data_IF_667945927412
#
_entry.id   IF_667945927412
#
_cell.length_a   1.000
_cell.length_b   1.000
_cell.length_c   1.000
_cell.angle_alpha   90.00
_cell.angle_beta   90.00
_cell.angle_gamma   90.00
#
_symmetry.space_group_name_H-M   'P 1'
#
loop_
_entity.id
_entity.type
_entity.pdbx_description
1 polymer ?
#
# COMPACT_ATOMS: atom_id res chain seq x y z
N UNK A 1 -1.05 -0.91 10.66
CA UNK A 1 -0.18 -0.23 11.53
C UNK A 1 0.15 0.98 10.36
N UNK A 2 0.31 2.07 11.40
CA UNK A 2 0.55 3.33 10.24
C UNK A 2 1.91 4.18 10.83
N UNK A 3 3.08 3.90 10.28
CA UNK A 3 4.41 4.28 10.96
C UNK A 3 5.03 5.79 10.45
N UNK A 4 5.43 6.73 10.50
CA UNK A 4 7.06 7.56 10.20
C UNK A 4 7.54 6.67 9.51
N UNK A 5 7.99 6.93 8.09
CA UNK A 5 9.22 5.99 7.42
C UNK A 5 10.15 6.76 6.63
N UNK A 6 10.01 8.13 7.15
CA UNK A 6 10.83 9.07 6.66
C UNK A 6 12.56 8.77 7.05
N UNK A 7 12.62 8.26 8.02
CA UNK A 7 14.14 7.99 8.90
C UNK A 7 13.96 6.30 9.07
N UNK A 8 14.82 5.37 7.94
CA UNK A 8 13.94 3.65 8.41
C UNK A 8 15.58 3.09 9.01
N UNK A 9 15.74 3.05 10.36
CA UNK A 9 16.49 2.69 11.28
C UNK A 9 16.16 0.75 10.86
N UNK A 10 17.54 -0.04 11.77
CA UNK A 10 17.13 -1.62 11.93
C UNK A 10 16.21 -2.27 12.74
N UNK A 11 15.47 -1.41 13.96
CA UNK A 11 14.40 -1.33 14.49
C UNK A 11 12.82 -1.37 13.60
N UNK A 12 13.04 -0.39 12.72
CA UNK A 12 12.25 -0.40 11.77
C UNK A 12 11.94 -1.46 10.67
N UNK A 13 12.59 -1.33 10.37
CA UNK A 13 12.99 -2.12 9.33
C UNK A 13 12.48 -3.94 9.99
N UNK A 14 13.22 -4.06 11.09
CA UNK A 14 12.54 -5.61 11.47
C UNK A 14 11.17 -5.34 11.88
N UNK A 15 10.62 -4.52 12.27
CA UNK A 15 9.25 -4.32 12.45
C UNK A 15 8.15 -4.17 11.22
N UNK A 16 8.47 -3.75 9.96
CA UNK A 16 7.93 -3.73 8.78
C UNK A 16 8.28 -5.41 8.23
N UNK A 17 9.44 -5.82 8.24
CA UNK A 17 9.41 -7.49 8.05
C UNK A 17 8.83 -8.14 8.71
N UNK A 18 8.46 -8.27 10.00
CA UNK A 18 8.01 -9.07 10.61
C UNK A 18 6.36 -9.04 10.32
N UNK A 19 5.98 -7.70 9.87
CA UNK A 19 4.33 -7.53 10.17
C UNK A 19 3.96 -7.66 8.52
N UNK A 20 4.88 -7.55 7.40
CA UNK A 20 4.14 -7.49 5.88
C UNK A 20 5.21 -8.27 5.06
N UNK A 21 6.60 -8.69 5.89
CA UNK A 21 7.30 -9.76 5.31
C UNK A 21 8.48 -8.95 4.50
N UNK A 22 9.76 -9.84 4.04
CA UNK A 22 10.37 -9.34 3.25
C UNK A 22 10.41 -8.82 1.65
N UNK A 23 10.83 -7.82 1.52
CA UNK A 23 10.79 -7.44 0.14
C UNK A 23 11.25 -8.36 -0.82
N UNK A 24 10.42 -8.46 -2.41
CA UNK A 24 11.02 -8.93 -3.44
C UNK A 24 12.36 -8.46 -3.68
N UNK A 25 13.29 -9.49 -4.15
CA UNK A 25 14.36 -9.00 -5.06
C UNK A 25 14.03 -8.06 -6.01
N UNK A 26 14.98 -7.40 -6.13
CA UNK A 26 15.26 -5.83 -7.47
C UNK A 26 14.77 -7.09 -8.41
N UNK A 27 15.66 -8.14 -9.11
CA UNK A 27 14.86 -9.19 -10.17
C UNK A 27 13.21 -9.33 -10.23
N UNK A 28 12.75 -9.75 -8.93
CA UNK A 28 11.37 -9.97 -9.10
C UNK A 28 10.39 -8.90 -8.55
N UNK A 29 11.19 -7.93 -8.28
CA UNK A 29 10.19 -6.34 -8.56
C UNK A 29 10.60 -5.76 -10.03
N UNK A 30 11.29 -6.06 -10.49
CA UNK A 30 11.03 -5.65 -12.05
C UNK A 30 10.34 -6.29 -12.86
N UNK A 31 10.48 -7.63 -12.52
CA UNK A 31 9.84 -8.77 -14.10
C UNK A 31 8.33 -8.94 -12.88
N UNK A 32 7.83 -8.60 -11.95
CA UNK A 32 6.65 -8.93 -11.53
C UNK A 32 5.89 -7.86 -11.14
N UNK A 33 5.86 -6.82 -11.25
CA UNK A 33 5.31 -5.23 -11.33
C UNK A 33 4.81 -5.18 -9.23
N UNK A 34 6.37 -5.73 -8.44
CA UNK A 34 5.72 -5.20 -7.04
C UNK A 34 5.81 -4.19 -6.66
N UNK A 35 5.69 -3.38 -7.88
CA UNK A 35 6.37 -1.75 -6.75
C UNK A 35 5.13 -1.12 -7.88
N UNK A 36 4.28 -0.07 -7.53
CA UNK A 36 3.26 1.23 -7.84
C UNK A 36 4.31 2.04 -8.68
N UNK A 37 3.96 2.83 -9.64
CA UNK A 37 3.85 4.30 -9.73
C UNK A 37 3.20 4.59 -8.98
N UNK A 38 3.57 6.04 -8.72
CA UNK A 38 2.49 7.00 -7.66
C UNK A 38 1.28 7.16 -8.40
N UNK A 39 0.37 7.03 -7.28
CA UNK A 39 -1.45 7.44 -7.71
C UNK A 39 -1.68 8.75 -6.62
N UNK A 40 -3.09 9.51 -7.44
CA UNK A 40 -3.10 10.17 -6.52
C UNK A 40 -4.55 10.10 -5.87
N UNK A 41 -4.23 9.78 -3.99
CA UNK A 41 -5.21 9.55 -3.09
C UNK A 41 -6.51 10.61 -3.20
N UNK A 42 -7.49 9.90 -3.30
CA UNK A 42 -8.92 10.86 -3.56
C UNK A 42 -9.69 11.39 -1.83
N UNK A 43 -9.46 10.27 -1.03
CA UNK A 43 -10.10 10.71 0.35
C UNK A 43 -9.34 9.36 0.83
N UNK A 44 -9.44 9.39 2.28
CA UNK A 44 -8.78 8.68 3.44
C UNK A 44 -9.65 8.69 4.25
N UNK A 45 -9.90 7.69 5.46
CA UNK A 45 -10.17 7.61 6.99
C UNK A 45 -9.64 8.79 7.75
N UNK A 46 -10.43 9.12 8.77
CA UNK A 46 -10.31 9.81 9.70
C UNK A 46 -8.64 9.60 10.25
N UNK A 47 -8.45 8.41 10.94
CA UNK A 47 -7.34 8.40 11.27
C UNK A 47 -6.15 8.57 10.76
N UNK A 48 -6.11 9.18 9.30
CA UNK A 48 -4.87 9.32 8.83
C UNK A 48 -4.97 11.15 9.06
N UNK A 49 -6.21 11.76 9.61
CA UNK A 49 -6.52 13.41 9.91
C UNK A 49 -5.06 13.68 10.44
N UNK A 50 -4.73 13.36 11.49
CA UNK A 50 -3.29 13.74 12.12
C UNK A 50 -2.10 13.88 10.65
N UNK A 51 -1.86 13.17 10.02
CA UNK A 51 -0.95 12.96 8.98
C UNK A 51 -1.11 14.33 7.85
N UNK A 52 -2.35 14.72 7.57
CA UNK A 52 -2.81 14.98 6.08
C UNK A 52 -3.92 16.42 6.44
N UNK A 53 -4.68 16.29 7.36
CA UNK A 53 -5.78 17.40 7.81
C UNK A 53 -5.16 18.79 7.21
N UNK A 54 -3.92 19.29 7.32
CA UNK A 54 -3.15 20.40 7.01
C UNK A 54 -2.72 20.82 5.59
N UNK A 55 -2.91 19.66 4.85
CA UNK A 55 -2.33 19.68 3.97
C UNK A 55 -2.91 20.05 2.87
N UNK A 56 -2.47 21.06 1.85
CA UNK A 56 -3.50 21.39 0.81
C UNK A 56 -3.40 20.99 -0.56
N UNK A 57 -2.27 20.34 -0.83
CA UNK A 57 -1.93 19.95 -2.01
C UNK A 57 -2.20 18.42 -2.13
N UNK A 58 -2.53 18.19 -3.37
CA UNK A 58 -2.79 16.85 -3.72
C UNK A 58 -1.49 15.64 -3.15
N UNK A 59 -2.37 14.61 -2.84
CA UNK A 59 -1.52 13.60 -1.78
C UNK A 59 -1.22 12.43 -2.76
N UNK A 60 0.17 12.14 -3.01
CA UNK A 60 0.49 10.84 -3.98
C UNK A 60 0.79 9.95 -2.83
N UNK A 61 0.87 8.82 -3.61
CA UNK A 61 0.45 7.59 -2.85
C UNK A 61 1.62 6.54 -3.88
N UNK A 62 2.77 5.87 -3.20
CA UNK A 62 2.63 4.15 -3.69
C UNK A 62 2.82 3.31 -3.20
N UNK A 63 2.44 2.08 -3.25
CA UNK A 63 2.53 0.71 -3.01
C UNK A 63 3.19 -0.15 -3.42
N UNK A 64 4.06 -1.37 -2.35
CA UNK A 64 4.44 -2.24 -2.99
C UNK A 64 4.22 -3.31 -2.57
N UNK A 65 4.03 -4.44 -3.07
CA UNK A 65 3.94 -5.83 -2.75
C UNK A 65 5.16 -6.55 -2.06
N UNK A 66 5.09 -6.85 -0.80
CA UNK A 66 5.75 -7.75 0.12
C UNK A 66 5.06 -9.07 0.34
N UNK A 67 6.27 -10.23 0.98
CA UNK A 67 5.80 -11.07 0.96
C UNK A 67 4.68 -11.86 1.78
N UNK A 68 4.28 -10.87 2.61
CA UNK A 68 3.43 -11.30 3.54
C UNK A 68 2.49 -10.03 3.52
N UNK A 69 2.15 -9.54 3.07
CA UNK A 69 1.55 -8.17 3.02
C UNK A 69 2.02 -7.03 1.61
N UNK A 70 1.11 -5.71 1.90
CA UNK A 70 1.37 -4.32 1.19
C UNK A 70 2.19 -3.29 2.08
N UNK A 71 2.75 -2.27 1.54
CA UNK A 71 3.07 -1.28 2.43
C UNK A 71 2.44 0.37 1.40
N UNK A 72 2.06 0.92 1.82
CA UNK A 72 1.51 1.93 0.83
C UNK A 72 1.96 2.98 1.60
N UNK A 73 3.17 4.06 0.83
CA UNK A 73 3.93 5.04 0.95
C UNK A 73 2.82 6.03 0.58
N UNK A 74 2.83 7.21 1.71
CA UNK A 74 2.64 8.55 1.10
C UNK A 74 3.20 9.64 1.60
N UNK A 75 3.69 9.80 0.60
CA UNK A 75 4.87 11.31 0.97
C UNK A 75 3.81 12.39 0.87
N UNK A 76 4.47 13.38 2.06
CA UNK A 76 3.65 14.90 2.69
C UNK A 76 5.20 15.37 2.72
N UNK A 77 5.46 16.41 1.52
CA UNK A 77 6.74 17.62 2.46
C UNK A 77 7.78 16.44 2.38
N UNK A 78 8.81 16.69 3.24
CA UNK A 78 10.09 15.53 3.27
C UNK A 78 9.79 14.51 4.37
N UNK A 79 8.31 14.23 4.80
CA UNK A 79 7.84 13.17 5.68
C UNK A 79 7.53 11.84 4.78
N UNK A 80 7.75 10.62 4.99
CA UNK A 80 7.12 9.66 4.28
C UNK A 80 6.11 8.49 5.76
N UNK A 81 4.87 8.51 5.01
CA UNK A 81 4.36 7.88 6.23
C UNK A 81 3.88 6.46 5.75
N UNK A 82 3.82 5.72 6.33
CA UNK A 82 3.94 3.81 5.81
C UNK A 82 2.85 2.95 6.35
N UNK A 83 1.52 2.85 5.79
CA UNK A 83 0.39 2.25 6.22
C UNK A 83 1.04 0.49 5.66
N UNK A 84 1.22 -0.57 7.09
CA UNK A 84 1.71 -1.41 6.63
C UNK A 84 0.76 -2.42 7.21
N UNK A 85 0.07 -3.46 6.03
CA UNK A 85 -1.12 -4.24 5.67
C UNK A 85 -0.66 -5.64 5.67
N UNK A 86 -0.71 -7.12 6.49
CA UNK A 86 -0.85 -7.78 6.19
C UNK A 86 -1.58 -8.30 5.04
N UNK A 87 -1.74 -9.24 4.12
CA UNK A 87 -2.83 -9.83 3.15
C UNK A 87 -3.96 -10.38 3.82
N UNK A 88 -4.19 -10.86 5.28
CA UNK A 88 -4.94 -11.57 6.19
C UNK A 88 -5.87 -10.31 6.92
N UNK A 89 -5.60 -8.91 6.75
CA UNK A 89 -6.04 -7.66 7.36
C UNK A 89 -6.51 -6.54 5.75
N UNK A 90 -5.95 -7.36 4.63
CA UNK A 90 -6.50 -6.45 3.45
C UNK A 90 -7.45 -6.39 2.46
N UNK A 91 -7.91 -5.80 2.48
CA UNK A 91 -9.54 -5.12 1.43
C UNK A 91 -9.29 -4.40 0.60
N UNK A 92 -9.46 -5.13 -0.51
CA UNK A 92 -9.53 -4.01 -1.88
C UNK A 92 -10.81 -4.80 -2.68
N UNK A 93 -11.60 -2.51 -3.22
CA UNK A 93 -12.24 -2.90 -4.10
C UNK A 93 -11.87 -2.00 -4.95
N UNK A 94 -12.10 -2.18 -6.31
CA UNK A 94 -11.96 -1.72 -7.26
C UNK A 94 -13.37 -1.58 -8.44
N UNK A 95 -14.01 -0.68 -8.00
CA UNK A 95 -15.39 -0.21 -8.74
C UNK A 95 -15.08 1.22 -9.11
N UNK A 96 -15.79 2.69 -8.75
CA UNK A 96 -15.52 3.85 -9.25
C UNK A 96 -14.43 4.48 -9.17
N UNK A 97 -13.79 3.85 -8.09
CA UNK A 97 -12.21 4.49 -7.18
C UNK A 97 -12.13 3.02 -6.69
N UNK A 98 -10.63 3.17 -6.61
CA UNK A 98 -9.49 2.09 -6.36
C UNK A 98 -9.02 2.13 -4.78
N UNK A 99 -9.98 1.71 -4.00
CA UNK A 99 -9.67 1.36 -2.57
C UNK A 99 -8.89 0.22 -2.17
N UNK A 100 -8.21 0.65 -1.12
CA UNK A 100 -7.98 0.09 0.27
C UNK A 100 -8.25 -0.09 1.23
N UNK A 101 -8.44 -1.31 2.23
CA UNK A 101 -8.95 -1.01 3.35
C UNK A 101 -8.50 -2.23 4.60
N UNK A 102 -8.47 -1.61 5.74
CA UNK A 102 -7.83 -2.25 6.69
C UNK A 102 -8.68 -2.04 7.84
N UNK A 103 -9.24 -2.83 9.17
CA UNK A 103 -9.03 -2.49 10.12
C UNK A 103 -10.01 -0.94 10.34
N UNK A 104 -11.17 -0.69 9.53
CA UNK A 104 -11.73 0.38 9.69
C UNK A 104 -10.81 1.90 9.05
N UNK A 105 -10.00 1.09 8.56
CA UNK A 105 -8.85 2.36 8.06
C UNK A 105 -9.23 2.10 6.24
N UNK A 106 -9.28 3.81 5.54
CA UNK A 106 -9.57 3.05 3.81
C UNK A 106 -8.36 4.14 2.99
N UNK A 107 -7.93 4.39 2.35
CA UNK A 107 -7.54 5.03 1.45
C UNK A 107 -8.33 4.71 0.03
N UNK A 108 -8.71 5.95 -0.65
CA UNK A 108 -9.27 5.84 -1.93
C UNK A 108 -8.38 6.33 -2.75
N UNK A 109 -8.06 6.03 -4.28
CA UNK A 109 -7.55 6.54 -5.02
C UNK A 109 -8.29 6.97 -6.20
N UNK A 110 -7.95 7.91 -6.95
CA UNK A 110 -8.47 8.20 -8.33
C UNK A 110 -8.27 7.44 -9.47
N UNK A 111 -9.40 6.99 -10.19
CA UNK A 111 -9.32 6.32 -11.16
C UNK A 111 -8.77 7.27 -12.35
N UNK A 112 -7.80 7.76 -12.52
CA UNK A 112 -6.84 8.81 -13.55
C UNK A 112 -5.90 8.99 -14.35
N UNK A 113 -4.82 9.00 -14.49
CA UNK A 113 -3.73 8.66 -16.08
C UNK A 113 -3.09 7.91 -15.00
N UNK A 114 -2.69 8.40 -13.91
CA UNK A 114 -2.06 7.56 -12.71
C UNK A 114 -2.04 6.17 -12.88
N UNK A 115 -3.86 5.98 -12.26
CA UNK A 115 -4.23 4.40 -12.52
C UNK A 115 -4.17 3.76 -13.28
N UNK A 116 -4.18 4.49 -14.88
CA UNK A 116 -3.93 3.94 -15.93
C UNK A 116 -2.59 3.13 -16.14
N UNK A 117 -1.72 4.12 -15.73
CA UNK A 117 -0.21 3.42 -15.85
C UNK A 117 0.00 2.16 -14.96
N UNK A 118 -0.70 2.50 -13.77
CA UNK A 118 -0.39 1.30 -12.43
C UNK A 118 -1.77 -0.16 -12.94
N UNK A 119 -2.13 -0.30 -14.28
CA UNK A 119 -3.12 -1.50 -14.10
C UNK A 119 -2.36 -2.69 -14.20
N UNK A 120 -1.18 -3.04 -14.36
CA UNK A 120 -0.42 -4.24 -14.51
C UNK A 120 -0.10 -4.33 -12.98
N UNK A 121 0.23 -3.27 -12.01
CA UNK A 121 0.43 -3.78 -10.99
C UNK A 121 -0.62 -3.81 -9.96
N UNK A 122 -1.82 -3.33 -10.37
CA UNK A 122 -3.25 -3.12 -10.05
C UNK A 122 -3.82 -5.20 -9.69
N UNK A 123 -3.35 -5.52 -10.94
CA UNK A 123 -4.06 -6.67 -11.29
C UNK A 123 -3.02 -7.80 -10.36
N UNK A 124 -1.66 -7.44 -10.66
CA UNK A 124 -0.42 -7.97 -9.43
C UNK A 124 -1.20 -8.08 -8.23
N UNK A 125 -1.49 -6.78 -7.51
CA UNK A 125 -2.30 -6.82 -6.37
C UNK A 125 -2.99 -7.80 -5.72
N UNK A 126 -4.16 -7.57 -6.75
CA UNK A 126 -5.31 -8.49 -6.76
C UNK A 126 -4.97 -9.79 -6.92
N UNK A 127 -4.18 -10.37 -7.59
CA UNK A 127 -3.55 -11.72 -7.83
C UNK A 127 -2.81 -12.04 -6.43
N UNK A 128 -2.02 -11.72 -5.84
CA UNK A 128 -1.52 -11.51 -4.28
C UNK A 128 -2.36 -12.03 -3.74
N UNK A 129 -3.25 -11.12 -2.98
CA UNK A 129 -4.14 -10.72 -2.43
C UNK A 129 -4.95 -12.14 -2.51
N UNK A 130 -5.45 -12.77 -3.64
CA UNK A 130 -6.59 -13.68 -3.79
C UNK A 130 -5.40 -15.25 -3.43
N UNK A 131 -3.83 -15.12 -4.00
CA UNK A 131 -3.65 -16.19 -3.64
C UNK A 131 -3.40 -16.55 -1.70
N UNK A 132 -2.77 -15.56 -1.25
CA UNK A 132 -2.71 -15.50 0.38
C UNK A 132 -4.19 -15.96 0.69
N UNK A 133 -5.21 -15.57 0.37
CA UNK A 133 -6.17 -15.87 0.74
C UNK A 133 -6.85 -17.29 0.37
N UNK A 134 -6.50 -18.07 -0.92
CA UNK A 134 -7.01 -19.13 -0.88
C UNK A 134 -5.45 -20.13 -0.01
N UNK A 135 -4.79 -19.54 0.44
CA UNK A 135 -4.21 -20.24 0.88
C UNK A 135 -4.38 -20.56 2.55
N UNK A 136 -4.41 -19.24 2.88
CA UNK A 136 -5.61 -19.33 4.60
C UNK A 136 -6.89 -20.42 4.48
N UNK A 137 -7.11 -20.58 3.23
CA UNK A 137 -8.81 -21.76 3.34
C UNK A 137 -8.72 -22.65 2.98
N UNK A 138 -7.23 -23.18 2.32
CA UNK A 138 -6.86 -24.94 1.98
C UNK A 138 -6.52 -25.33 3.72
N UNK A 139 -6.39 -24.28 4.73
CA UNK A 139 -5.97 -25.18 5.75
C UNK A 139 -6.78 -25.09 6.83
#
# INVERSE_FOLDING_TARGET
MILNTTHTDKEKRTVINNLVGNSFSLWEGLFKNKGSHRMIISSFSENFNKFFKTYNNLLYSNIEIRKKGVIIRISINYKTISWLIPYYKLTIYNSDLFSIHSNGNFIKFRKDKYYQINKKFIRSLINEKAFHSKKVNIN
#
